data_IF_163481568280
#
_entry.id   IF_163481568280
#
_cell.length_a   1.000
_cell.length_b   1.000
_cell.length_c   1.000
_cell.angle_alpha   90.00
_cell.angle_beta   90.00
_cell.angle_gamma   90.00
#
_symmetry.space_group_name_H-M   'P 1'
#
loop_
_entity.id
_entity.type
_entity.pdbx_description
1 polymer ?
#
# COMPACT_ATOMS: atom_id res chain seq x y z
N UNK A 1 -7.17 3.80 -9.55
CA UNK A 1 -6.28 2.68 -10.06
C UNK A 1 -6.38 1.98 -9.31
N UNK A 2 -5.64 0.88 -9.71
CA UNK A 2 -5.15 -0.51 -9.42
C UNK A 2 -5.00 -0.85 -7.77
N UNK A 3 -3.70 -0.21 -8.09
CA UNK A 3 -3.27 0.09 -6.88
C UNK A 3 -3.45 0.16 -5.28
N UNK A 4 -4.82 1.16 -5.90
CA UNK A 4 -5.47 1.85 -4.39
C UNK A 4 -6.39 0.76 -3.51
N UNK A 5 -7.45 0.16 -4.57
CA UNK A 5 -7.86 -1.60 -3.92
C UNK A 5 -6.63 -2.16 -3.26
N UNK A 6 -5.25 -2.70 -4.49
CA UNK A 6 -4.87 -3.63 -3.54
C UNK A 6 -4.11 -3.50 -2.53
N UNK A 7 -3.40 -2.12 -2.56
CA UNK A 7 -2.89 -1.71 -1.25
C UNK A 7 -3.86 -2.13 -0.07
N UNK A 8 -5.30 -1.82 0.08
CA UNK A 8 -6.21 -1.36 0.90
C UNK A 8 -6.54 -3.16 1.02
N UNK A 9 -6.92 -4.31 -0.01
CA UNK A 9 -6.75 -5.34 0.45
C UNK A 9 -5.33 -6.26 0.86
N UNK A 10 -4.33 -5.88 0.77
CA UNK A 10 -3.49 -6.14 1.05
C UNK A 10 -3.03 -5.90 2.61
N UNK A 11 -3.82 -4.94 3.26
CA UNK A 11 -3.58 -4.48 4.54
C UNK A 11 -4.87 -5.30 5.26
N UNK A 12 -6.25 -5.04 4.63
CA UNK A 12 -7.09 -5.91 5.73
C UNK A 12 -6.85 -7.45 5.21
N UNK A 13 -5.95 -8.01 4.53
CA UNK A 13 -5.71 -9.60 4.41
C UNK A 13 -4.89 -9.43 5.82
N UNK A 14 -4.08 -8.94 6.23
CA UNK A 14 -3.04 -9.23 7.07
C UNK A 14 -3.42 -8.87 8.51
N UNK A 15 -4.90 -8.11 8.40
CA UNK A 15 -5.01 -7.60 9.64
C UNK A 15 -5.03 -6.50 10.08
N UNK A 16 -4.20 -5.65 9.11
CA UNK A 16 -3.44 -4.23 9.84
C UNK A 16 -4.11 -3.17 10.03
N UNK A 17 -3.72 -2.08 10.74
CA UNK A 17 -4.61 -1.00 10.53
C UNK A 17 -3.83 -0.03 9.71
N UNK A 18 -4.51 1.00 9.22
CA UNK A 18 -4.11 2.24 8.60
C UNK A 18 -2.79 3.07 9.82
N UNK A 19 -3.46 2.91 10.45
CA UNK A 19 -2.08 3.43 12.00
C UNK A 19 -1.02 2.52 11.47
N UNK A 20 -0.86 1.29 11.78
CA UNK A 20 0.48 0.55 11.47
C UNK A 20 0.79 0.69 10.41
N UNK A 21 0.57 0.63 9.23
CA UNK A 21 1.65 1.07 7.91
C UNK A 21 1.53 2.32 7.81
N UNK A 22 0.92 3.40 8.25
CA UNK A 22 1.39 4.59 8.18
C UNK A 22 2.57 4.85 9.02
N UNK A 23 2.67 3.60 10.43
CA UNK A 23 3.96 3.76 10.71
C UNK A 23 5.14 3.05 10.71
N UNK A 24 4.75 2.46 9.50
CA UNK A 24 5.89 1.30 9.04
C UNK A 24 6.62 2.00 7.32
N UNK A 25 5.54 2.93 6.69
CA UNK A 25 6.31 4.22 5.99
C UNK A 25 6.78 5.30 6.22
N UNK A 26 6.72 5.57 7.99
CA UNK A 26 7.22 7.14 8.59
C UNK A 26 6.36 8.29 7.91
N UNK A 27 4.94 7.32 7.94
CA UNK A 27 4.32 9.32 7.23
C UNK A 27 3.00 9.11 8.43
N UNK A 28 1.85 9.97 8.35
CA UNK A 28 1.15 9.90 9.18
C UNK A 28 -0.36 9.08 8.95
N UNK A 29 -1.26 8.79 9.86
CA UNK A 29 -2.17 7.55 9.29
C UNK A 29 -3.31 8.49 8.38
N UNK A 30 -3.47 10.16 8.33
CA UNK A 30 -4.28 10.94 7.63
C UNK A 30 -3.62 11.18 6.40
N UNK A 31 -2.35 11.06 6.12
CA UNK A 31 -1.66 11.27 4.94
C UNK A 31 -1.88 9.34 4.15
N UNK A 32 -1.49 8.18 4.72
CA UNK A 32 -1.96 6.94 4.13
C UNK A 32 -3.44 6.72 3.69
N UNK A 33 -3.90 7.31 4.90
CA UNK A 33 -5.42 7.02 4.42
C UNK A 33 -6.03 7.86 3.18
N UNK A 34 -5.26 9.07 2.84
CA UNK A 34 -5.36 9.53 1.44
C UNK A 34 -4.70 8.69 0.37
N UNK A 35 -3.54 8.02 0.61
CA UNK A 35 -3.32 6.96 -0.39
C UNK A 35 -4.51 5.88 -1.13
N UNK A 36 -5.10 5.34 0.17
CA UNK A 36 -5.74 4.45 -0.07
C UNK A 36 -7.11 4.90 -0.50
N UNK A 37 -7.55 6.29 -0.76
CA UNK A 37 -8.76 6.88 -1.26
C UNK A 37 -8.19 7.40 -2.42
N UNK A 38 -7.10 7.21 -2.98
CA UNK A 38 -6.49 8.06 -4.20
C UNK A 38 -7.00 9.28 -4.14
N UNK A 39 -6.85 9.89 -2.83
CA UNK A 39 -6.44 11.60 -2.79
C UNK A 39 -5.26 11.94 -3.33
N UNK A 40 -4.11 11.27 -2.89
CA UNK A 40 -2.74 11.28 -3.18
C UNK A 40 -2.35 10.61 -4.25
N UNK A 41 -0.84 10.80 -4.58
CA UNK A 41 -0.43 9.41 -5.51
C UNK A 41 0.69 8.73 -4.65
N UNK A 42 0.69 7.74 -4.55
CA UNK A 42 1.70 6.58 -3.47
C UNK A 42 2.86 7.04 -3.82
N UNK A 43 3.67 7.89 -2.88
CA UNK A 43 5.21 7.79 -3.41
C UNK A 43 5.44 6.46 -3.85
N UNK A 44 6.80 6.31 -5.06
CA UNK A 44 7.74 5.40 -5.35
C UNK A 44 8.02 4.26 -3.95
N UNK A 45 8.84 5.55 -3.09
CA UNK A 45 9.73 5.17 -2.20
C UNK A 45 8.52 4.39 -1.05
N UNK A 46 7.13 4.65 -0.87
CA UNK A 46 6.35 4.17 0.13
C UNK A 46 6.13 2.46 -1.08
N UNK A 47 5.38 2.41 -2.06
CA UNK A 47 5.21 1.39 -2.86
C UNK A 47 6.39 0.32 -2.78
N UNK A 48 7.62 0.68 -3.07
CA UNK A 48 8.88 -0.40 -2.51
C UNK A 48 8.86 -0.91 -1.00
N UNK A 49 8.82 -0.46 -0.18
CA UNK A 49 8.33 -0.23 1.18
C UNK A 49 7.46 -1.20 1.41
N UNK A 50 5.86 -1.27 0.82
CA UNK A 50 5.11 -1.98 0.90
C UNK A 50 4.79 -3.59 -0.15
N UNK A 51 5.72 -3.38 -1.07
CA UNK A 51 6.36 -4.72 -1.60
C UNK A 51 7.09 -5.45 -0.61
N UNK A 52 8.57 -4.86 -0.31
CA UNK A 52 9.24 -5.37 0.54
C UNK A 52 8.14 -6.12 1.98
N UNK A 53 7.09 -5.33 2.67
CA UNK A 53 6.54 -5.63 3.50
C UNK A 53 5.99 -6.86 3.68
N UNK A 54 5.16 -7.19 2.83
CA UNK A 54 4.07 -8.12 2.28
C UNK A 54 5.03 -9.11 1.27
N UNK A 55 5.75 -8.95 0.78
CA UNK A 55 6.82 -10.41 -0.03
C UNK A 55 5.78 -10.29 -1.36
N UNK A 56 5.44 -9.48 -1.71
CA UNK A 56 4.98 -8.92 -3.02
C UNK A 56 5.48 -8.59 -4.14
N UNK A 57 5.44 -8.51 -5.42
CA UNK A 57 6.19 -7.29 -6.49
C UNK A 57 5.39 -6.20 -6.51
N UNK A 58 6.10 -5.65 -6.87
CA UNK A 58 5.75 -3.94 -7.57
C UNK A 58 4.70 -4.29 -8.48
N UNK A 59 4.58 -4.70 -9.38
CA UNK A 59 4.07 -5.12 -10.34
C UNK A 59 2.82 -5.98 -10.23
N UNK A 60 3.22 -6.56 -9.06
CA UNK A 60 1.35 -7.19 -8.45
C UNK A 60 0.82 -6.05 -7.97
N UNK A 61 1.42 -5.01 -6.98
CA UNK A 61 0.45 -4.09 -5.93
C UNK A 61 -0.01 -2.72 -7.55
N UNK A 62 0.84 -2.59 -8.10
CA UNK A 62 0.72 -1.92 -9.38
C UNK A 62 -0.91 -2.17 -10.31
N UNK A 63 -1.02 -4.09 -10.16
CA UNK A 63 -2.13 -4.29 -10.78
C UNK A 63 -1.86 -4.75 -12.24
N UNK A 64 -0.23 -4.89 -12.75
CA UNK A 64 0.11 -5.56 -13.76
C UNK A 64 0.44 -6.85 -14.20
N UNK A 65 -0.17 -7.78 -12.64
CA UNK A 65 0.04 -8.89 -12.90
C UNK A 65 -0.58 -9.60 -11.40
N UNK A 66 -1.16 -11.05 -11.83
CA UNK A 66 -1.42 -11.43 -10.76
C UNK A 66 -0.68 -12.45 -9.84
N UNK A 67 0.52 -12.69 -10.13
CA UNK A 67 1.46 -13.19 -9.16
C UNK A 67 2.13 -12.26 -8.26
N UNK A 68 1.80 -12.43 -6.93
CA UNK A 68 2.96 -12.27 -6.28
C UNK A 68 4.03 -12.15 -6.14
#
# INVERSE_FOLDING_TARGET
MKYIKIIKDLREDNDLTQQQIADLLGTSQTMYARYERGANELPIRHLLKLADYYNVSTDYILGRTNKK
#
